data_IF_075922854941
#
_entry.id   IF_075922854941
#
_cell.length_a   1.000
_cell.length_b   1.000
_cell.length_c   1.000
_cell.angle_alpha   90.00
_cell.angle_beta   90.00
_cell.angle_gamma   90.00
#
_symmetry.space_group_name_H-M   'P 1'
#
loop_
_entity.id
_entity.type
_entity.pdbx_description
1 polymer ?
#
# COMPACT_ATOMS: atom_id res chain seq x y z
N UNK A 1 -28.65 -0.10 -20.98
CA UNK A 1 -28.34 -0.65 -19.60
C UNK A 1 -26.17 -0.42 -20.51
N UNK A 2 -25.71 0.08 -19.96
CA UNK A 2 -24.56 0.47 -20.09
C UNK A 2 -23.75 -0.96 -19.82
N UNK A 3 -22.57 -1.62 -20.53
CA UNK A 3 -22.09 -2.98 -20.69
C UNK A 3 -21.01 -2.77 -19.46
N UNK A 4 -20.77 -3.90 -18.76
CA UNK A 4 -19.75 -3.99 -17.62
C UNK A 4 -18.40 -4.14 -18.48
N UNK A 5 -17.61 -3.12 -17.56
CA UNK A 5 -16.06 -3.33 -18.26
C UNK A 5 -15.34 -3.84 -16.99
N UNK A 6 -14.31 -4.15 -17.63
CA UNK A 6 -13.28 -4.74 -16.38
C UNK A 6 -12.39 -4.01 -16.73
N UNK A 7 -11.64 -3.75 -15.54
CA UNK A 7 -10.72 -2.95 -15.12
C UNK A 7 -9.35 -3.77 -14.55
N UNK A 8 -8.40 -4.21 -15.28
CA UNK A 8 -7.13 -5.01 -14.36
C UNK A 8 -6.56 -4.39 -13.78
N UNK A 9 -6.17 -4.79 -12.11
CA UNK A 9 -5.05 -3.57 -11.72
C UNK A 9 -4.63 -4.48 -10.18
N UNK A 10 -3.57 -3.92 -9.82
CA UNK A 10 -2.92 -4.07 -8.47
C UNK A 10 -3.56 -3.80 -7.38
N UNK A 11 -3.79 -4.22 -6.42
CA UNK A 11 -4.32 -4.13 -5.20
C UNK A 11 -3.33 -3.19 -4.41
N UNK A 12 -3.97 -1.93 -3.44
CA UNK A 12 -3.80 -0.91 -3.60
C UNK A 12 -3.35 -0.74 -2.16
N UNK A 13 -3.47 -2.17 -1.00
CA UNK A 13 -3.85 -1.96 0.36
C UNK A 13 -1.99 -2.39 1.20
N UNK A 14 -1.41 -3.20 0.27
CA UNK A 14 -0.28 -3.99 1.01
C UNK A 14 0.35 -4.09 0.15
N UNK A 15 1.95 -4.59 0.50
CA UNK A 15 3.05 -5.03 -0.09
C UNK A 15 2.35 -6.48 -0.80
N UNK A 16 1.57 -7.18 -0.64
CA UNK A 16 1.26 -8.64 -1.58
C UNK A 16 0.87 -7.63 -3.34
N UNK A 17 0.30 -6.72 -3.24
CA UNK A 17 0.10 -6.33 -4.69
C UNK A 17 -0.76 -7.13 -5.11
N UNK A 18 -1.94 -7.73 -4.59
CA UNK A 18 -2.57 -9.32 -5.19
C UNK A 18 -2.97 -8.43 -6.53
N UNK A 19 -3.24 -8.94 -8.02
CA UNK A 19 -3.98 -8.45 -9.16
C UNK A 19 -5.35 -8.81 -8.66
N UNK A 20 -6.32 -8.03 -9.01
CA UNK A 20 -7.67 -7.96 -9.17
C UNK A 20 -8.44 -7.13 -10.16
N UNK A 21 -9.34 -7.74 -10.61
CA UNK A 21 -10.36 -7.76 -11.78
C UNK A 21 -11.49 -6.96 -11.24
N UNK A 22 -11.48 -5.45 -11.64
CA UNK A 22 -12.58 -4.72 -10.73
C UNK A 22 -13.44 -4.19 -12.30
N UNK A 23 -14.96 -4.45 -12.00
CA UNK A 23 -15.89 -4.89 -12.55
C UNK A 23 -16.66 -3.41 -12.26
N UNK A 24 -16.87 -2.68 -13.34
CA UNK A 24 -17.58 -1.40 -13.17
C UNK A 24 -18.63 -0.84 -13.98
N UNK A 25 -19.76 -0.11 -13.83
CA UNK A 25 -20.86 0.69 -15.20
C UNK A 25 -21.14 1.54 -14.27
N UNK A 26 -20.90 2.22 -15.33
CA UNK A 26 -21.24 4.27 -15.06
C UNK A 26 -20.57 4.61 -14.14
N UNK A 27 -19.32 4.37 -13.59
CA UNK A 27 -18.52 5.03 -12.86
C UNK A 27 -18.68 3.97 -11.34
N UNK A 28 -19.28 3.54 -11.34
CA UNK A 28 -19.85 2.08 -9.68
C UNK A 28 -19.37 1.02 -10.40
N UNK A 29 -18.40 0.86 -9.04
CA UNK A 29 -17.93 -0.46 -8.89
C UNK A 29 -18.70 -1.67 -8.50
N UNK A 30 -19.40 -2.45 -9.25
CA UNK A 30 -20.31 -3.49 -9.13
C UNK A 30 -19.54 -5.08 -8.48
N UNK A 31 -18.32 -5.30 -8.63
CA UNK A 31 -17.48 -6.13 -8.15
C UNK A 31 -16.22 -6.21 -8.19
N UNK A 32 -15.23 -6.62 -7.09
CA UNK A 32 -13.98 -6.71 -7.14
C UNK A 32 -13.99 -8.47 -7.36
N UNK A 33 -12.44 -9.03 -7.64
CA UNK A 33 -12.42 -10.29 -8.17
C UNK A 33 -10.87 -10.41 -7.95
N UNK A 34 -10.36 -11.79 -7.71
CA UNK A 34 -9.04 -11.82 -8.18
C UNK A 34 -8.57 -11.71 -9.44
N UNK A 35 -7.18 -11.69 -9.74
CA UNK A 35 -6.97 -12.13 -11.30
C UNK A 35 -6.25 -13.05 -11.64
N UNK A 36 -6.87 -14.21 -12.12
CA UNK A 36 -6.14 -15.82 -12.22
C UNK A 36 -4.93 -15.93 -13.05
N UNK A 37 -4.96 -14.61 -13.52
CA UNK A 37 -3.74 -14.61 -14.77
C UNK A 37 -2.28 -13.26 -14.30
N UNK A 38 -2.84 -13.07 -12.99
CA UNK A 38 -1.59 -12.60 -12.40
C UNK A 38 -0.81 -13.10 -11.73
N UNK A 39 0.63 -13.13 -11.77
CA UNK A 39 1.78 -14.28 -11.72
C UNK A 39 2.22 -14.13 -10.49
N UNK A 40 1.71 -13.19 -9.61
CA UNK A 40 2.52 -12.53 -8.27
C UNK A 40 1.17 -13.53 -7.22
N UNK A 41 -0.13 -13.15 -7.47
CA UNK A 41 -1.42 -13.47 -6.45
C UNK A 41 -1.86 -14.71 -6.78
N UNK A 42 -1.37 -15.14 -8.06
CA UNK A 42 -1.73 -16.36 -8.49
C UNK A 42 -3.66 -16.73 -8.21
N UNK A 43 -4.21 -15.49 -8.37
CA UNK A 43 -5.89 -15.57 -8.43
C UNK A 43 -6.42 -15.94 -6.64
N UNK A 44 -5.61 -15.49 -5.78
CA UNK A 44 -5.52 -14.68 -4.59
C UNK A 44 -5.85 -13.39 -4.38
N UNK A 45 -6.81 -13.40 -3.97
CA UNK A 45 -6.96 -12.00 -2.81
C UNK A 45 -7.83 -12.62 -1.48
N UNK A 46 -7.36 -11.52 -0.13
CA UNK A 46 -7.59 -11.80 0.81
C UNK A 46 -9.25 -10.96 0.86
N UNK A 47 -10.04 -10.66 1.68
CA UNK A 47 -11.09 -10.09 2.28
C UNK A 47 -10.71 -8.38 1.73
N UNK A 48 -9.53 -7.94 2.67
CA UNK A 48 -9.48 -6.54 2.47
C UNK A 48 -9.40 -5.89 0.96
N UNK A 49 -9.20 -6.68 0.37
CA UNK A 49 -8.84 -6.38 -1.24
C UNK A 49 -10.09 -6.78 -1.92
N UNK A 50 -11.30 -7.40 -1.26
CA UNK A 50 -12.80 -7.14 -1.71
C UNK A 50 -13.46 -6.20 -1.59
N UNK A 51 -13.31 -5.64 -0.01
CA UNK A 51 -13.82 -4.63 1.16
C UNK A 51 -13.05 -3.10 -0.05
N UNK A 52 -11.93 -3.09 -0.70
CA UNK A 52 -12.16 -1.90 -1.42
C UNK A 52 -13.14 -1.13 -1.53
N UNK A 53 -14.07 -2.07 -2.40
CA UNK A 53 -15.58 -1.44 -2.92
C UNK A 53 -15.67 -1.03 -1.90
N UNK A 54 -16.23 -1.28 -0.94
CA UNK A 54 -17.08 -0.30 0.42
C UNK A 54 -16.38 0.85 0.71
N UNK A 55 -14.55 0.76 1.20
CA UNK A 55 -13.95 1.80 0.91
C UNK A 55 -14.11 2.83 -0.25
N UNK A 56 -14.28 2.41 -1.57
CA UNK A 56 -14.14 3.35 -2.66
C UNK A 56 -15.88 3.97 -2.24
N UNK A 57 -16.71 3.39 -2.31
CA UNK A 57 -18.46 3.70 -1.88
C UNK A 57 -18.96 4.41 -0.70
N UNK A 58 -17.67 4.43 0.04
CA UNK A 58 -18.12 5.09 1.56
C UNK A 58 -18.32 5.98 1.43
N UNK A 59 -19.85 6.70 2.07
CA UNK A 59 -20.61 7.65 1.67
C UNK A 59 -19.41 9.01 2.44
N UNK A 60 -19.12 9.11 3.94
CA UNK A 60 -17.94 9.63 5.08
C UNK A 60 -16.94 10.13 4.53
N UNK A 61 -16.42 9.25 2.88
CA UNK A 61 -14.79 9.35 2.38
C UNK A 61 -14.79 10.87 1.88
N UNK A 62 -14.03 11.66 2.30
CA UNK A 62 -13.54 12.90 1.84
C UNK A 62 -13.37 12.52 0.18
N UNK A 63 -13.71 13.39 -0.44
CA UNK A 63 -14.13 13.68 -1.76
C UNK A 63 -12.89 14.79 -2.60
N UNK A 64 -13.27 15.73 -1.97
CA UNK A 64 -12.86 17.07 -1.71
C UNK A 64 -11.96 17.45 -0.58
N UNK A 65 -10.73 18.67 -0.49
CA UNK A 65 -10.09 19.38 0.26
C UNK A 65 -11.05 19.98 0.96
N UNK A 66 -10.74 19.91 2.37
CA UNK A 66 -11.79 20.50 3.32
C UNK A 66 -10.56 21.48 3.77
N UNK A 67 -11.23 22.66 4.63
CA UNK A 67 -10.28 23.57 5.31
C UNK A 67 -11.23 23.54 6.56
N UNK A 68 -10.52 23.62 7.81
CA UNK A 68 -10.92 23.81 9.29
C UNK A 68 -11.18 25.62 8.89
N UNK A 69 -12.29 25.85 9.73
CA UNK A 69 -13.04 27.16 10.02
C UNK A 69 -13.00 27.00 11.86
N UNK A 70 -13.84 28.08 12.28
CA UNK A 70 -13.99 28.71 13.68
C UNK A 70 -15.21 28.06 14.02
N UNK A 71 -16.28 27.78 12.77
CA UNK A 71 -17.68 26.76 12.75
C UNK A 71 -17.56 25.72 12.25
N UNK A 72 -16.47 24.84 12.14
CA UNK A 72 -16.18 23.69 11.13
C UNK A 72 -15.81 23.57 10.47
N UNK A 73 -16.17 22.48 9.03
CA UNK A 73 -15.37 22.28 7.78
C UNK A 73 -15.95 23.23 7.26
N UNK A 74 -15.39 23.52 5.89
CA UNK A 74 -15.44 24.10 4.73
C UNK A 74 -15.06 23.05 3.21
N UNK A 75 -15.73 23.06 2.64
CA UNK A 75 -15.35 22.53 1.09
C UNK A 75 -14.78 23.45 0.68
N UNK A 76 -13.18 22.98 -0.28
CA UNK A 76 -12.58 24.00 -0.82
C UNK A 76 -12.01 23.52 -2.09
N UNK A 77 -11.58 24.21 -2.97
CA UNK A 77 -11.11 23.99 -4.30
C UNK A 77 -9.84 23.52 -4.25
N UNK A 78 -9.06 22.19 -5.11
CA UNK A 78 -7.70 21.67 -4.65
C UNK A 78 -6.89 23.13 -5.31
N UNK A 79 -7.16 24.33 -5.83
CA UNK A 79 -6.02 25.14 -6.22
C UNK A 79 -6.23 25.83 -5.20
N UNK A 80 -7.01 26.40 -4.37
CA UNK A 80 -6.98 26.79 -2.73
C UNK A 80 -6.17 26.20 -1.74
N UNK A 81 -6.69 24.88 -2.17
CA UNK A 81 -5.80 24.48 -0.81
C UNK A 81 -3.94 23.87 -0.82
N UNK A 82 -4.19 23.82 -2.24
CA UNK A 82 -2.22 23.78 -2.56
C UNK A 82 -1.93 25.25 -2.27
N UNK A 83 -2.83 26.68 -2.57
CA UNK A 83 -2.14 28.07 -2.16
C UNK A 83 -1.78 27.90 -0.96
N UNK A 84 -2.79 27.21 -0.25
CA UNK A 84 -2.94 27.84 0.83
C UNK A 84 -1.57 26.69 2.23
N UNK A 85 -1.48 25.45 1.55
CA UNK A 85 -0.71 24.79 1.85
C UNK A 85 0.91 25.14 1.58
N UNK A 86 1.21 25.83 0.55
CA UNK A 86 2.29 26.42 -0.14
C UNK A 86 2.88 27.38 0.87
N UNK A 87 1.50 28.45 1.09
CA UNK A 87 1.80 29.61 1.63
C UNK A 87 2.28 29.25 3.33
N UNK A 88 1.45 28.49 4.21
CA UNK A 88 1.65 28.26 5.63
C UNK A 88 2.85 27.46 5.50
N UNK A 89 3.29 26.60 4.62
CA UNK A 89 5.10 25.71 5.22
C UNK A 89 5.42 26.53 4.56
N UNK A 90 5.67 27.78 4.03
CA UNK A 90 6.49 28.42 3.52
C UNK A 90 6.85 29.85 4.89
N UNK A 91 5.44 30.02 5.00
CA UNK A 91 5.78 30.73 6.19
C UNK A 91 6.61 29.97 7.64
N UNK A 92 6.17 28.90 7.77
CA UNK A 92 6.84 27.83 9.22
C UNK A 92 8.37 27.80 8.94
N UNK A 93 8.78 27.33 7.71
CA UNK A 93 10.02 27.88 7.05
C UNK A 93 10.94 28.52 7.23
N UNK A 94 10.00 29.59 7.15
CA UNK A 94 10.75 31.28 6.83
C UNK A 94 11.30 31.17 8.29
N UNK A 95 10.11 30.96 9.19
CA UNK A 95 10.80 31.54 10.62
C UNK A 95 11.27 30.54 11.28
N UNK A 96 11.21 28.71 10.92
CA UNK A 96 11.78 27.92 11.95
C UNK A 96 13.04 27.01 11.46
N UNK A 97 12.84 27.53 10.21
CA UNK A 97 13.90 26.94 9.25
C UNK A 97 13.26 25.37 8.70
N UNK A 98 14.07 24.86 7.92
CA UNK A 98 13.47 24.01 7.03
C UNK A 98 13.01 22.72 8.01
N UNK A 99 14.24 22.15 9.23
CA UNK A 99 13.40 21.19 9.60
C UNK A 99 12.63 21.51 11.00
N UNK A 100 11.62 22.39 10.79
CA UNK A 100 10.30 22.74 11.56
C UNK A 100 9.18 21.83 11.08
N UNK A 101 9.69 21.27 9.63
CA UNK A 101 8.39 20.73 9.06
C UNK A 101 9.09 19.10 8.80
N UNK A 102 7.82 17.78 9.02
CA UNK A 102 8.01 16.84 9.08
C UNK A 102 7.66 15.89 8.59
N UNK A 103 8.12 15.03 7.70
CA UNK A 103 7.24 14.35 6.60
C UNK A 103 7.04 12.77 7.11
N UNK A 104 5.51 12.22 6.79
CA UNK A 104 5.60 10.49 7.69
C UNK A 104 4.97 9.68 6.05
N UNK A 105 5.87 9.02 5.45
CA UNK A 105 5.68 8.32 4.43
C UNK A 105 4.83 7.24 4.95
N UNK A 106 3.50 7.30 3.88
CA UNK A 106 2.52 6.06 4.46
C UNK A 106 2.71 5.20 3.82
N UNK A 107 2.61 3.90 4.26
CA UNK A 107 2.57 2.57 3.24
C UNK A 107 1.70 2.62 2.04
N UNK A 108 0.55 3.55 1.69
CA UNK A 108 0.27 3.46 0.26
C UNK A 108 0.76 4.19 -0.89
N UNK A 109 2.01 4.57 -0.16
CA UNK A 109 2.87 5.89 -1.32
C UNK A 109 3.78 4.73 -2.27
N UNK A 110 3.90 3.32 -1.32
CA UNK A 110 4.42 2.40 -2.34
C UNK A 110 3.87 1.64 -3.24
N UNK A 111 2.20 1.68 -2.77
CA UNK A 111 1.40 1.08 -3.67
C UNK A 111 0.92 1.71 -5.18
N UNK A 112 1.34 3.33 -4.97
CA UNK A 112 1.00 3.98 -5.93
C UNK A 112 1.95 4.27 -7.26
N UNK A 113 1.71 4.12 -7.99
CA UNK A 113 2.77 4.71 -9.08
C UNK A 113 2.94 6.10 -9.20
N UNK A 114 2.11 6.97 -8.92
CA UNK A 114 2.19 8.03 -9.20
C UNK A 114 2.79 8.92 -7.82
N UNK A 115 2.93 8.41 -6.72
CA UNK A 115 3.12 8.75 -5.63
C UNK A 115 4.43 8.53 -5.44
N UNK A 116 4.82 7.37 -5.95
CA UNK A 116 6.38 6.73 -6.16
C UNK A 116 7.03 7.26 -6.76
N UNK A 117 6.86 7.80 -7.68
CA UNK A 117 7.48 8.68 -9.02
C UNK A 117 7.75 9.96 -8.55
N UNK A 118 6.87 10.96 -7.78
CA UNK A 118 6.55 12.38 -7.07
C UNK A 118 7.41 12.14 -5.87
N UNK A 119 7.07 11.74 -4.85
CA UNK A 119 7.54 11.35 -3.60
C UNK A 119 8.97 11.89 -3.24
N UNK A 120 9.65 11.54 -3.96
CA UNK A 120 11.09 11.90 -4.36
C UNK A 120 11.62 13.22 -4.21
N UNK A 121 10.93 13.95 -5.50
CA UNK A 121 10.96 15.46 -5.76
C UNK A 121 10.12 16.21 -4.70
N UNK A 122 8.96 15.99 -3.87
CA UNK A 122 8.36 16.34 -3.12
C UNK A 122 9.20 16.43 -1.63
N UNK A 123 9.57 15.14 -1.41
CA UNK A 123 11.04 15.58 -0.15
C UNK A 123 12.50 16.15 -0.81
N UNK A 124 12.70 16.47 -1.61
CA UNK A 124 13.89 17.28 -1.93
C UNK A 124 13.25 18.76 -2.29
N UNK A 125 12.09 19.00 -2.62
CA UNK A 125 11.25 20.29 -2.44
C UNK A 125 11.29 20.62 -1.11
N UNK A 126 11.01 20.00 0.01
CA UNK A 126 10.56 20.60 1.67
C UNK A 126 11.56 20.27 2.35
N UNK A 127 12.70 19.96 1.60
CA UNK A 127 14.27 20.05 2.75
C UNK A 127 14.47 20.04 3.79
N UNK A 128 13.71 19.11 4.68
CA UNK A 128 13.70 18.56 5.85
C UNK A 128 14.35 17.11 6.16
N UNK A 129 14.98 17.39 7.38
CA UNK A 129 15.76 16.03 7.97
C UNK A 129 15.00 14.86 8.47
N UNK A 130 13.62 15.79 9.04
CA UNK A 130 13.19 14.99 9.49
C UNK A 130 11.69 14.07 8.44
N UNK A 131 12.39 12.91 8.11
CA UNK A 131 11.58 11.83 7.12
C UNK A 131 11.43 10.48 8.03
N UNK A 132 10.06 10.34 8.09
CA UNK A 132 9.65 9.26 9.18
C UNK A 132 9.02 8.21 7.92
N UNK A 133 8.39 7.12 8.55
CA UNK A 133 8.10 6.22 7.86
C UNK A 133 7.58 5.11 8.88
N UNK A 134 6.57 3.89 8.49
CA UNK A 134 6.73 3.04 9.73
C UNK A 134 7.58 1.70 9.23
N UNK A 135 8.54 1.91 8.19
CA UNK A 135 9.54 0.80 8.19
C UNK A 135 10.74 0.88 9.22
N UNK A 136 10.71 1.49 9.55
CA UNK A 136 11.94 1.34 10.93
C UNK A 136 11.76 0.27 11.83
N UNK A 137 10.38 0.16 12.09
CA UNK A 137 9.73 -0.32 13.15
C UNK A 137 8.93 -1.53 12.40
N UNK A 138 9.20 -1.88 10.91
CA UNK A 138 8.13 -2.88 10.33
C UNK A 138 9.12 -4.10 9.44
N UNK A 139 9.70 -3.25 8.56
CA UNK A 139 10.50 -3.86 7.64
C UNK A 139 11.68 -3.91 7.66
N UNK A 140 12.37 -2.99 8.48
CA UNK A 140 13.97 -2.37 8.46
C UNK A 140 14.57 -3.93 9.07
N UNK A 141 14.44 -4.61 9.51
CA UNK A 141 15.08 -5.74 10.07
C UNK A 141 15.02 -6.96 9.02
N UNK A 142 14.07 -7.38 8.24
CA UNK A 142 14.49 -7.78 7.02
C UNK A 142 15.74 -7.23 6.25
N UNK A 143 14.89 -5.67 6.28
CA UNK A 143 16.06 -4.95 5.07
C UNK A 143 17.72 -5.27 5.26
N UNK A 144 18.16 -5.05 7.00
CA UNK A 144 19.44 -5.14 7.30
C UNK A 144 19.79 -7.00 7.31
N UNK A 145 18.68 -7.59 7.02
CA UNK A 145 19.14 -8.77 7.43
C UNK A 145 19.25 -9.60 5.92
N UNK A 146 18.60 -8.48 5.19
CA UNK A 146 19.08 -9.25 3.29
C UNK A 146 20.70 -8.28 3.32
N UNK A 147 20.29 -7.28 3.49
CA UNK A 147 21.95 -6.34 3.39
C UNK A 147 22.72 -7.15 3.86
N UNK A 148 22.84 -7.85 4.70
CA UNK A 148 24.31 -8.52 5.33
C UNK A 148 24.20 -9.88 5.15
N UNK A 149 23.07 -10.69 4.67
CA UNK A 149 23.17 -12.05 4.00
C UNK A 149 23.19 -12.03 2.43
N UNK A 150 22.85 -11.17 2.11
CA UNK A 150 22.82 -11.05 0.39
C UNK A 150 23.44 -9.63 -0.31
N UNK A 151 23.74 -8.91 0.07
CA UNK A 151 24.57 -7.43 0.03
C UNK A 151 23.48 -6.44 -0.50
N UNK A 152 21.94 -6.93 -0.27
CA UNK A 152 21.14 -5.30 -1.13
C UNK A 152 19.70 -5.96 -0.42
N UNK A 153 19.51 -4.53 0.37
CA UNK A 153 17.98 -4.68 1.04
C UNK A 153 16.69 -5.00 0.92
N UNK A 154 16.68 -5.17 -1.00
CA UNK A 154 15.51 -5.58 -1.21
C UNK A 154 15.68 -7.20 -2.06
N UNK A 155 16.81 -7.63 -1.98
CA UNK A 155 16.98 -9.27 -1.87
C UNK A 155 15.88 -9.87 -1.05
N UNK A 156 14.49 -9.96 -0.86
CA UNK A 156 14.23 -10.47 0.40
C UNK A 156 13.95 -11.72 -0.34
N UNK A 157 14.29 -12.78 0.51
CA UNK A 157 14.21 -14.29 0.16
C UNK A 157 12.57 -14.89 0.40
N UNK A 158 11.95 -15.36 -0.75
CA UNK A 158 10.83 -15.43 -0.46
C UNK A 158 10.97 -17.03 -0.18
N UNK A 159 10.08 -17.58 0.92
CA UNK A 159 10.11 -19.06 1.35
C UNK A 159 9.69 -19.94 -0.05
N UNK A 160 10.24 -21.29 -0.50
CA UNK A 160 9.63 -22.41 -1.25
C UNK A 160 8.79 -23.23 -0.29
N UNK A 161 7.45 -22.75 -0.17
CA UNK A 161 6.53 -23.51 0.28
C UNK A 161 6.11 -24.69 0.01
N UNK A 162 5.79 -24.56 -1.73
CA UNK A 162 5.55 -25.25 -2.27
C UNK A 162 6.40 -26.33 -2.35
N UNK A 163 8.17 -26.86 -2.34
CA UNK A 163 8.85 -27.70 -2.61
C UNK A 163 9.42 -28.65 -1.02
N UNK A 164 9.18 -27.45 -0.35
CA UNK A 164 9.74 -27.62 1.29
C UNK A 164 9.43 -28.99 1.87
N UNK A 165 9.79 -29.60 2.50
CA UNK A 165 9.38 -30.17 3.45
C UNK A 165 9.37 -29.78 4.80
N UNK A 166 9.94 -29.09 5.42
CA UNK A 166 9.68 -28.56 6.76
C UNK A 166 9.42 -26.43 6.85
N UNK A 167 8.27 -26.41 7.19
CA UNK A 167 8.19 -24.87 7.19
C UNK A 167 8.17 -24.24 8.50
N UNK A 168 9.28 -23.81 9.28
CA UNK A 168 8.96 -22.95 10.53
C UNK A 168 8.81 -21.25 10.53
N UNK A 169 7.19 -21.34 10.80
CA UNK A 169 7.23 -19.69 10.52
C UNK A 169 7.01 -19.07 11.78
N UNK A 170 7.87 -18.47 12.70
CA UNK A 170 8.16 -17.43 13.74
C UNK A 170 7.65 -16.01 13.39
N UNK A 171 6.85 -15.66 14.56
CA UNK A 171 5.75 -14.31 14.77
C UNK A 171 5.70 -14.14 13.58
N UNK A 172 4.84 -14.72 12.75
CA UNK A 172 4.43 -14.33 11.30
C UNK A 172 3.03 -14.79 10.70
N UNK A 173 2.00 -14.29 10.52
CA UNK A 173 0.58 -14.93 10.09
C UNK A 173 0.37 -14.64 8.48
N UNK A 174 1.15 -15.27 7.59
CA UNK A 174 0.61 -15.68 6.06
C UNK A 174 -0.42 -15.73 5.96
N UNK A 175 -1.43 -16.41 6.64
CA UNK A 175 -2.71 -16.62 6.06
C UNK A 175 -3.20 -15.03 6.14
N UNK A 176 -3.08 -14.14 7.44
CA UNK A 176 -3.72 -12.48 7.47
C UNK A 176 -2.87 -11.51 6.49
N UNK A 177 -1.31 -11.82 5.92
CA UNK A 177 -1.08 -10.76 5.15
C UNK A 177 -0.86 -11.14 4.12
N UNK A 178 -1.25 -12.12 4.00
CA UNK A 178 -0.78 -12.60 2.05
C UNK A 178 0.64 -12.73 2.07
N UNK A 179 1.86 -12.76 3.04
CA UNK A 179 3.33 -12.83 2.94
C UNK A 179 3.52 -11.57 2.41
N UNK A 180 3.24 -10.86 2.50
CA UNK A 180 3.79 -9.00 2.47
C UNK A 180 4.40 -9.10 1.06
N UNK A 181 5.76 -8.60 1.77
CA UNK A 181 6.61 -8.56 0.51
C UNK A 181 7.44 -9.83 -0.30
N UNK A 182 7.28 -11.29 0.65
CA UNK A 182 7.41 -12.41 0.16
C UNK A 182 5.90 -13.00 -0.88
N UNK A 183 5.29 -12.20 -0.27
CA UNK A 183 3.92 -12.94 -1.25
C UNK A 183 3.64 -14.41 -0.86
N UNK A 184 3.04 -15.07 -0.08
CA UNK A 184 2.60 -16.19 0.15
C UNK A 184 1.05 -16.26 -0.54
N UNK A 185 0.06 -15.93 -1.56
CA UNK A 185 -0.93 -16.26 -2.35
C UNK A 185 -1.46 -18.10 -1.48
N UNK A 186 -2.56 -18.03 -1.09
CA UNK A 186 -3.05 -19.23 -1.20
C UNK A 186 -2.48 -20.49 0.45
N UNK A 187 -1.63 -19.52 0.89
CA UNK A 187 -1.33 -19.87 2.45
C UNK A 187 -1.72 -21.14 2.59
N UNK A 188 -2.82 -20.96 2.98
CA UNK A 188 -3.73 -22.69 4.11
C UNK A 188 -3.53 -23.45 2.81
N UNK A 189 -3.62 -23.42 1.51
CA UNK A 189 -3.68 -24.24 0.59
C UNK A 189 -2.42 -25.06 0.29
N UNK A 190 -1.11 -24.48 0.61
CA UNK A 190 -0.07 -24.49 0.27
C UNK A 190 0.82 -25.34 1.68
N UNK A 191 0.21 -25.05 2.19
CA UNK A 191 0.46 -25.92 3.75
C UNK A 191 -0.62 -27.28 3.97
N UNK A 192 -1.36 -27.20 3.31
CA UNK A 192 -2.12 -28.22 3.60
C UNK A 192 -1.89 -29.07 2.37
N UNK A 193 -1.03 -29.16 1.32
CA UNK A 193 -0.30 -29.79 0.13
C UNK A 193 1.03 -29.94 1.04
N UNK A 194 1.89 -28.80 1.88
CA UNK A 194 2.83 -29.61 2.57
C UNK A 194 2.90 -30.61 3.14
N UNK A 195 2.08 -30.80 3.98
CA UNK A 195 1.45 -31.92 5.24
C UNK A 195 1.43 -33.26 4.55
N UNK A 196 0.30 -32.78 3.13
CA UNK A 196 0.20 -34.22 2.18
C UNK A 196 1.53 -34.61 1.15
N UNK A 197 2.42 -33.97 1.80
CA UNK A 197 3.53 -34.83 1.43
C UNK A 197 5.05 -35.58 2.39
N UNK A 198 4.36 -35.30 3.79
CA UNK A 198 4.86 -35.73 4.96
C UNK A 198 5.94 -34.34 5.46
N UNK A 199 5.30 -33.21 4.86
CA UNK A 199 5.93 -31.83 6.16
C UNK A 199 5.37 -31.68 7.23
#
# INVERSE_FOLDING_TARGET
MSDIRLHHRTCSICEAMCGIVIAHRDGQVVSIKPDHEDVLSRGHICPKAVALKDLHEDPDRLRRPMRRTTSGWEEISWAAAFEEIERRIGEVRARHGNDSVALYVGNPTVHNLGAMLSVGDFIRAVRTKNLYSATSVDQLPHMVASCMMFGHQFLMPVPDVDRTQLFVCIGGNPVASGGSLMSAPGFERRVAALRARGG
#
